data_IF_986774954386
#
_entry.id   IF_986774954386
#
_cell.length_a   1.000
_cell.length_b   1.000
_cell.length_c   1.000
_cell.angle_alpha   90.00
_cell.angle_beta   90.00
_cell.angle_gamma   90.00
#
_symmetry.space_group_name_H-M   'P 1'
#
loop_
_entity.id
_entity.type
_entity.pdbx_description
1 polymer ?
#
# COMPACT_ATOMS: atom_id res chain seq x y z
N UNK A 1 -23.00 0.25 9.78
CA UNK A 1 -21.58 -0.26 10.04
C UNK A 1 -20.27 -0.74 9.46
N UNK A 2 -20.05 -0.54 7.95
CA UNK A 2 -19.17 -0.79 7.25
C UNK A 2 -18.34 0.50 6.99
N UNK A 3 -18.33 1.71 8.03
CA UNK A 3 -16.91 3.04 7.04
C UNK A 3 -16.10 2.69 8.52
N UNK A 4 -16.21 1.98 9.63
CA UNK A 4 -14.87 1.60 10.89
C UNK A 4 -14.28 0.95 10.35
N UNK A 5 -14.31 0.07 9.77
CA UNK A 5 -13.33 -1.21 9.50
C UNK A 5 -12.49 -0.68 8.18
N UNK A 6 -12.92 -0.31 6.85
CA UNK A 6 -12.27 0.44 6.03
C UNK A 6 -11.26 1.49 6.36
N UNK A 7 -11.65 2.50 6.84
CA UNK A 7 -10.93 3.23 7.55
C UNK A 7 -9.38 2.63 8.27
N UNK A 8 -9.50 1.52 9.15
CA UNK A 8 -8.76 0.98 9.88
C UNK A 8 -7.68 0.36 8.95
N UNK A 9 -8.50 -0.83 7.68
CA UNK A 9 -7.59 -1.37 6.29
C UNK A 9 -6.13 -0.35 5.90
N UNK A 10 -6.94 1.02 5.99
CA UNK A 10 -5.94 1.81 4.87
C UNK A 10 -4.75 2.49 5.93
N UNK A 11 -5.38 2.91 7.18
CA UNK A 11 -4.35 3.24 8.46
C UNK A 11 -3.37 2.23 8.76
N UNK A 12 -3.83 1.06 8.49
CA UNK A 12 -3.04 -0.15 9.12
C UNK A 12 -1.93 -0.80 7.91
N UNK A 13 -2.33 0.01 6.85
CA UNK A 13 -1.39 -0.47 5.70
C UNK A 13 -0.20 0.85 5.46
N UNK A 14 -0.83 2.18 5.38
CA UNK A 14 0.01 3.18 5.66
C UNK A 14 0.88 2.92 6.96
N UNK A 15 0.69 2.62 8.23
CA UNK A 15 1.44 1.88 9.66
C UNK A 15 2.47 1.20 8.98
N UNK A 16 2.36 0.12 8.36
CA UNK A 16 3.11 -0.73 8.31
C UNK A 16 4.02 -0.20 7.03
N UNK A 17 4.12 0.39 6.15
CA UNK A 17 4.79 0.80 4.90
C UNK A 17 5.41 2.14 5.81
N UNK A 18 5.11 2.97 6.85
CA UNK A 18 5.52 3.41 7.30
C UNK A 18 6.98 3.55 8.22
N UNK A 19 6.60 1.98 8.75
CA UNK A 19 7.70 0.97 9.88
C UNK A 19 8.92 0.81 8.84
N UNK A 20 8.24 0.60 7.85
CA UNK A 20 9.31 -0.26 7.16
C UNK A 20 10.98 0.55 6.74
N UNK A 21 11.68 -0.63 6.74
CA UNK A 21 13.36 -0.13 6.78
C UNK A 21 13.47 0.68 5.18
N UNK A 22 12.66 0.24 4.43
CA UNK A 22 13.10 0.67 2.96
C UNK A 22 12.51 1.94 2.86
N UNK A 23 13.17 2.90 2.60
CA UNK A 23 12.88 4.28 2.27
C UNK A 23 11.80 4.76 1.38
N UNK A 24 11.87 3.94 -0.05
CA UNK A 24 10.95 4.56 -0.83
C UNK A 24 9.37 3.92 -0.49
N UNK A 25 9.29 2.93 0.40
CA UNK A 25 8.10 2.13 0.65
C UNK A 25 7.33 3.40 1.91
N UNK A 26 8.09 3.88 2.61
CA UNK A 26 7.19 4.89 3.28
C UNK A 26 6.76 6.16 2.63
N UNK A 27 7.39 6.59 1.46
CA UNK A 27 6.54 7.41 0.68
C UNK A 27 5.40 7.18 -0.01
N UNK A 28 5.13 5.66 -0.13
CA UNK A 28 4.06 5.18 -1.20
C UNK A 28 3.37 5.71 -0.50
N UNK A 29 1.42 6.19 -1.28
CA UNK A 29 0.37 6.54 -0.69
C UNK A 29 -0.69 5.54 -1.08
N UNK A 30 -1.34 5.81 0.02
CA UNK A 30 -2.37 4.56 -0.03
C UNK A 30 -3.79 5.47 0.15
N UNK A 31 -4.93 4.79 -0.69
CA UNK A 31 -5.78 5.30 -0.89
C UNK A 31 -6.77 4.07 -0.93
N UNK A 32 -8.22 4.70 -0.64
CA UNK A 32 -9.43 4.00 -0.21
C UNK A 32 -10.53 4.88 -1.06
N UNK A 33 -11.29 4.20 -2.11
CA UNK A 33 -12.29 4.76 -2.45
C UNK A 33 -12.66 3.09 -3.72
N UNK A 34 -14.41 3.49 -3.95
CA UNK A 34 -14.80 2.61 -4.30
C UNK A 34 -14.63 1.14 -4.14
N UNK A 35 -14.61 0.92 -2.80
CA UNK A 35 -14.06 -0.63 -2.00
C UNK A 35 -12.69 -0.95 -3.00
N UNK A 36 -11.95 -0.28 -3.41
CA UNK A 36 -10.64 -0.74 -3.12
C UNK A 36 -9.57 0.02 -2.97
N UNK A 37 -8.53 -0.31 -2.56
CA UNK A 37 -7.38 -0.14 -1.85
C UNK A 37 -6.36 0.35 -3.20
N UNK A 38 -5.60 1.54 -3.58
CA UNK A 38 -4.89 1.93 -4.52
C UNK A 38 -3.57 2.17 -3.56
N UNK A 39 -2.78 1.78 -3.91
CA UNK A 39 -0.82 1.73 -3.97
C UNK A 39 -0.74 2.84 -4.86
N UNK A 40 0.00 3.28 -4.35
CA UNK A 40 0.75 4.45 -5.70
C UNK A 40 1.95 5.14 -5.23
N UNK A 41 2.97 5.34 -6.31
CA UNK A 41 4.10 6.00 -5.76
C UNK A 41 5.35 5.88 -6.29
N UNK A 42 6.66 5.75 -6.26
CA UNK A 42 7.61 5.44 -7.06
C UNK A 42 8.54 4.54 -6.16
N UNK A 43 9.34 3.16 -6.21
CA UNK A 43 10.40 2.82 -5.81
C UNK A 43 11.47 2.49 -6.67
N UNK A 44 12.91 2.13 -6.17
CA UNK A 44 13.64 2.19 -6.82
C UNK A 44 13.96 0.59 -7.68
N UNK A 45 13.12 -0.50 -7.54
CA UNK A 45 13.53 -1.47 -7.86
C UNK A 45 12.14 -2.51 -7.79
N UNK A 46 11.97 -3.67 -8.38
CA UNK A 46 11.15 -4.47 -8.37
C UNK A 46 10.22 -5.32 -7.32
N UNK A 47 11.84 -5.23 -6.33
CA UNK A 47 11.64 -6.18 -5.62
C UNK A 47 11.09 -5.42 -4.04
N UNK A 48 11.40 -3.71 -3.93
CA UNK A 48 10.58 -3.02 -3.29
C UNK A 48 9.10 -2.82 -3.60
N UNK A 49 8.63 -3.17 -4.96
CA UNK A 49 7.50 -2.98 -5.41
C UNK A 49 6.81 -4.01 -5.34
N UNK A 50 7.22 -5.16 -5.23
CA UNK A 50 6.83 -6.36 -4.88
C UNK A 50 6.20 -6.68 -3.28
N UNK A 51 7.24 -6.34 -2.49
CA UNK A 51 7.45 -5.99 -1.04
C UNK A 51 6.33 -4.84 -0.44
N UNK A 52 5.93 -4.10 -1.26
CA UNK A 52 5.10 -3.05 -0.79
C UNK A 52 3.88 -3.40 -1.07
N UNK A 53 3.82 -4.59 -2.38
CA UNK A 53 1.98 -4.77 -2.73
C UNK A 53 1.95 -5.96 -1.87
N UNK A 54 2.81 -7.04 -1.42
CA UNK A 54 2.37 -7.89 -0.56
C UNK A 54 2.31 -7.64 1.00
N UNK A 55 3.27 -6.57 1.39
CA UNK A 55 2.62 -6.20 2.91
C UNK A 55 1.42 -5.65 2.44
N UNK A 56 0.92 -4.83 1.73
CA UNK A 56 -0.62 -4.20 1.37
C UNK A 56 -1.59 -5.28 1.13
N UNK A 57 -1.42 -6.33 0.36
CA UNK A 57 -2.20 -7.51 0.51
C UNK A 57 -2.62 -8.53 1.52
N UNK A 58 -1.47 -8.03 2.64
CA UNK A 58 -1.58 -9.56 3.61
C UNK A 58 -2.50 -8.39 4.69
N UNK A 59 -2.55 -7.15 4.32
CA UNK A 59 -3.84 -6.64 5.75
C UNK A 59 -5.45 -6.41 4.78
N UNK A 60 -5.65 -5.98 3.40
CA UNK A 60 -6.32 -6.03 2.58
C UNK A 60 -7.00 -7.19 1.92
N UNK A 61 -6.89 -8.61 2.81
CA UNK A 61 -7.52 -9.74 2.24
C UNK A 61 -8.59 -9.89 1.27
N UNK A 62 -9.94 -9.47 1.89
CA UNK A 62 -10.98 -9.44 1.49
C UNK A 62 -11.24 -8.20 0.64
N UNK A 63 -10.47 -6.76 0.38
CA UNK A 63 -10.60 -5.81 -0.43
C UNK A 63 -9.45 -5.74 -1.68
N UNK A 64 -10.21 -5.64 -2.95
CA UNK A 64 -9.43 -5.29 -4.25
C UNK A 64 -8.57 -4.45 -4.10
N UNK A 65 -7.01 -4.65 -4.26
CA UNK A 65 -5.74 -4.16 -4.67
C UNK A 65 -5.04 -3.91 -5.80
N UNK A 66 -5.50 -2.24 -5.88
CA UNK A 66 -4.73 -1.74 -7.37
C UNK A 66 -3.39 -1.89 -6.98
N UNK A 67 -2.33 -2.14 -7.42
CA UNK A 67 -0.54 -1.38 -7.46
C UNK A 67 0.00 -1.07 -8.01
N UNK A 68 -0.34 0.91 -8.45
CA UNK A 68 0.68 1.33 -9.51
C UNK A 68 1.15 1.78 -9.30
N UNK A 69 2.28 0.94 -7.97
CA UNK A 69 3.61 1.91 -7.97
C UNK A 69 4.26 1.79 -9.21
N UNK A 70 5.01 2.77 -9.31
CA UNK A 70 6.31 2.65 -10.58
C UNK A 70 7.51 2.10 -10.00
N UNK A 71 8.33 1.90 -10.93
CA UNK A 71 9.73 1.53 -10.69
C UNK A 71 10.38 2.64 -11.55
N UNK A 72 11.21 3.54 -10.84
CA UNK A 72 11.81 4.34 -11.13
C UNK A 72 13.12 4.17 -10.43
N UNK A 73 14.49 3.48 -11.71
CA UNK A 73 15.79 3.55 -11.28
C UNK A 73 16.08 5.07 -11.19
N UNK A 74 16.40 5.09 -9.31
CA UNK A 74 17.43 6.32 -9.17
C UNK A 74 18.46 6.79 -9.63
#
# INVERSE_FOLDING_TARGET
>A
MISSNVKDVRSRIRTALSASPLFPLRQLQVEYHDNRIVLAGRVDNFYQKQMAQELARSISADIELINTVEVSRG
#
